data_IF_364849827303
#
_entry.id   IF_364849827303
#
_cell.length_a   1.000
_cell.length_b   1.000
_cell.length_c   1.000
_cell.angle_alpha   90.00
_cell.angle_beta   90.00
_cell.angle_gamma   90.00
#
_symmetry.space_group_name_H-M   'P 1'
#
loop_
_entity.id
_entity.type
_entity.pdbx_description
1 polymer ?
#
# COMPACT_ATOMS: atom_id res chain seq x y z
N UNK A 1 -1.89 29.50 -30.65
CA UNK A 1 -1.38 28.79 -29.49
C UNK A 1 -2.19 29.23 -28.75
N UNK A 2 -2.22 30.03 -27.77
CA UNK A 2 -2.43 30.38 -26.56
C UNK A 2 -4.43 29.89 -26.54
N UNK A 3 -4.90 29.69 -27.59
CA UNK A 3 -6.59 29.44 -27.72
C UNK A 3 -6.36 28.30 -27.78
N UNK A 4 -5.68 27.23 -28.51
CA UNK A 4 -5.34 25.72 -28.14
C UNK A 4 -4.97 25.62 -26.61
N UNK A 5 -4.30 25.90 -26.25
CA UNK A 5 -4.52 25.84 -25.00
C UNK A 5 -5.17 25.94 -23.91
N UNK A 6 -5.64 26.60 -23.73
CA UNK A 6 -7.15 27.44 -23.92
C UNK A 6 -8.13 26.21 -23.74
N UNK A 7 -8.04 25.65 -24.47
CA UNK A 7 -9.17 24.34 -25.34
C UNK A 7 -9.00 23.37 -24.50
N UNK A 8 -7.72 22.92 -24.22
CA UNK A 8 -7.11 21.71 -23.66
C UNK A 8 -7.68 21.71 -22.04
N UNK A 9 -8.22 23.05 -21.01
CA UNK A 9 -8.20 23.14 -20.11
C UNK A 9 -9.96 23.81 -19.86
N UNK A 10 -10.68 23.41 -21.28
CA UNK A 10 -12.11 23.27 -21.29
C UNK A 10 -12.48 21.87 -20.71
N UNK A 11 -13.20 21.55 -18.75
CA UNK A 11 -13.18 20.59 -19.00
C UNK A 11 -14.49 20.01 -19.97
N UNK A 12 -14.76 18.76 -20.67
CA UNK A 12 -15.21 18.06 -21.15
C UNK A 12 -16.23 17.05 -20.30
N UNK A 13 -17.69 17.94 -20.40
CA UNK A 13 -18.59 17.15 -19.45
C UNK A 13 -19.40 15.98 -20.09
N UNK A 14 -18.84 15.53 -21.20
CA UNK A 14 -18.96 14.23 -22.33
C UNK A 14 -17.99 13.33 -21.51
N UNK A 15 -16.54 13.52 -21.66
CA UNK A 15 -16.04 12.34 -20.60
C UNK A 15 -16.21 11.96 -19.09
N UNK A 16 -16.32 13.65 -18.26
CA UNK A 16 -16.92 12.89 -16.95
C UNK A 16 -18.20 12.43 -17.03
N UNK A 17 -19.30 12.45 -17.73
CA UNK A 17 -20.78 11.40 -18.11
C UNK A 17 -20.35 9.72 -18.05
N UNK A 18 -18.79 9.73 -19.18
CA UNK A 18 -18.51 8.28 -19.09
C UNK A 18 -17.40 8.05 -18.07
N UNK A 19 -17.30 8.33 -17.10
CA UNK A 19 -16.17 8.03 -16.62
C UNK A 19 -17.16 7.63 -14.79
N UNK A 20 -16.61 6.20 -14.74
CA UNK A 20 -17.09 5.44 -13.94
C UNK A 20 -16.96 6.12 -12.27
N UNK A 21 -16.30 7.15 -12.04
CA UNK A 21 -15.92 7.28 -10.74
C UNK A 21 -15.99 8.98 -10.58
N UNK A 22 -17.07 10.03 -11.27
CA UNK A 22 -16.77 10.95 -11.56
C UNK A 22 -16.02 12.11 -10.84
N UNK A 23 -14.45 12.12 -11.49
CA UNK A 23 -13.18 12.84 -10.74
C UNK A 23 -13.89 14.21 -10.43
N UNK A 24 -14.86 15.21 -11.14
CA UNK A 24 -14.08 16.56 -10.74
C UNK A 24 -16.12 16.65 -10.05
N UNK A 25 -17.12 16.20 -9.99
CA UNK A 25 -18.02 16.20 -9.10
C UNK A 25 -18.34 15.15 -8.10
N UNK A 26 -19.17 15.66 -6.87
CA UNK A 26 -19.33 14.89 -5.93
C UNK A 26 -20.94 13.60 -6.37
N UNK A 27 -20.48 12.71 -5.61
CA UNK A 27 -20.91 11.48 -5.70
C UNK A 27 -22.33 11.83 -5.43
N UNK A 28 -22.94 10.96 -6.23
CA UNK A 28 -25.16 11.15 -5.95
C UNK A 28 -25.22 9.80 -5.63
N UNK A 29 -26.08 9.56 -4.65
CA UNK A 29 -26.41 8.81 -3.29
C UNK A 29 -26.80 7.44 -4.20
N UNK A 30 -26.92 7.31 -5.48
CA UNK A 30 -27.00 5.93 -6.18
C UNK A 30 -25.71 5.63 -7.15
N UNK A 31 -24.71 6.17 -6.43
CA UNK A 31 -23.18 5.56 -6.98
C UNK A 31 -22.71 5.19 -5.47
N UNK A 32 -23.12 5.88 -4.30
CA UNK A 32 -22.55 5.30 -3.08
C UNK A 32 -22.79 3.52 -3.24
N UNK A 33 -21.97 2.66 -2.38
CA UNK A 33 -21.89 1.77 -2.44
C UNK A 33 -21.98 0.90 -1.05
N UNK A 34 -22.32 -0.16 -1.21
CA UNK A 34 -22.48 -1.36 0.35
C UNK A 34 -21.28 -1.18 0.82
N UNK A 35 -21.19 -1.57 2.30
CA UNK A 35 -20.15 -1.65 2.86
C UNK A 35 -18.91 -3.08 2.53
N UNK A 36 -19.77 -3.70 2.10
CA UNK A 36 -18.93 -5.24 1.97
C UNK A 36 -17.92 -4.87 0.64
N UNK A 37 -18.18 -5.37 -0.16
CA UNK A 37 -17.24 -4.78 -1.51
C UNK A 37 -16.39 -3.71 -1.14
N UNK A 38 -16.41 -2.39 -0.25
CA UNK A 38 -15.55 -1.70 -0.63
C UNK A 38 -14.64 -2.08 1.20
N UNK A 39 -15.10 -2.42 2.28
CA UNK A 39 -14.23 -3.40 2.97
C UNK A 39 -13.33 -4.40 1.72
N UNK A 40 -13.89 -5.12 1.51
CA UNK A 40 -12.86 -6.05 0.62
C UNK A 40 -11.64 -5.14 0.33
N UNK A 41 -12.03 -4.30 -0.80
CA UNK A 41 -11.32 -3.20 -1.86
C UNK A 41 -10.30 -2.64 -0.43
N UNK A 42 -10.95 -2.15 0.60
CA UNK A 42 -10.18 -1.94 1.54
C UNK A 42 -8.78 -2.42 2.12
N UNK A 43 -9.05 -3.60 1.86
CA UNK A 43 -8.20 -5.05 2.28
C UNK A 43 -7.14 -5.06 1.58
N UNK A 44 -7.83 -5.21 0.61
CA UNK A 44 -6.79 -5.13 -1.11
C UNK A 44 -5.71 -4.05 -1.20
N UNK A 45 -6.60 -3.09 -0.96
CA UNK A 45 -5.33 -1.71 -0.51
C UNK A 45 -4.53 -1.84 0.23
N UNK A 46 -5.05 -1.91 1.58
CA UNK A 46 -3.55 -2.08 2.75
C UNK A 46 -2.83 -3.21 2.21
N UNK A 47 -3.41 -4.40 1.76
CA UNK A 47 -2.09 -5.64 1.45
C UNK A 47 -0.96 -5.03 -0.12
N UNK A 48 -0.61 -3.56 0.46
CA UNK A 48 0.85 -3.44 -0.74
C UNK A 48 1.97 -4.04 0.08
N UNK A 49 3.05 -4.49 -0.53
CA UNK A 49 4.10 -4.47 -1.20
C UNK A 49 5.02 -4.09 0.27
N UNK A 50 4.65 -2.63 0.35
CA UNK A 50 5.27 -1.53 0.51
C UNK A 50 5.15 -1.85 2.35
N UNK A 51 4.51 -2.50 3.11
CA UNK A 51 4.17 -3.32 4.25
C UNK A 51 5.62 -3.99 4.60
N UNK A 52 6.04 -5.19 3.46
CA UNK A 52 6.59 -5.90 4.03
C UNK A 52 7.73 -4.94 4.02
N UNK A 53 8.16 -4.10 2.95
CA UNK A 53 9.35 -3.28 3.24
C UNK A 53 9.24 -2.52 4.32
N UNK A 54 8.52 -2.00 4.52
CA UNK A 54 8.56 -1.48 5.95
C UNK A 54 8.77 -2.57 7.26
N UNK A 55 8.26 -3.49 7.17
CA UNK A 55 8.36 -4.29 7.78
C UNK A 55 9.76 -4.73 8.28
N UNK A 56 10.48 -5.42 7.08
CA UNK A 56 12.04 -5.75 6.75
C UNK A 56 12.92 -4.55 7.66
N UNK A 57 12.49 -3.58 7.28
CA UNK A 57 13.26 -2.31 7.63
C UNK A 57 13.19 -2.24 9.11
N UNK A 58 12.05 -2.31 9.80
CA UNK A 58 12.33 -2.47 10.88
C UNK A 58 12.60 -3.72 11.71
N UNK A 59 12.40 -4.97 11.36
CA UNK A 59 13.41 -6.44 11.70
C UNK A 59 14.59 -6.49 11.66
N UNK A 60 15.08 -5.61 10.83
CA UNK A 60 16.75 -5.21 10.62
C UNK A 60 16.99 -4.59 11.71
N UNK A 61 16.63 -3.55 11.94
CA UNK A 61 16.52 -2.33 13.04
C UNK A 61 16.08 -2.79 14.60
N UNK A 62 15.04 -3.67 14.97
CA UNK A 62 14.79 -3.59 16.37
C UNK A 62 14.17 -4.73 16.90
N UNK A 63 14.31 -5.57 17.95
CA UNK A 63 13.80 -6.44 18.40
C UNK A 63 12.45 -6.84 18.19
N UNK A 64 12.37 -7.74 17.61
CA UNK A 64 10.73 -7.86 18.11
C UNK A 64 9.14 -7.80 18.50
N UNK A 65 9.87 -8.58 19.45
CA UNK A 65 8.79 -8.19 21.09
C UNK A 65 9.73 -7.12 21.94
N UNK A 66 9.32 -6.19 22.54
CA UNK A 66 7.74 -5.69 21.74
C UNK A 66 8.27 -4.64 21.19
N UNK A 67 8.91 -4.07 20.49
CA UNK A 67 9.61 -2.66 20.00
C UNK A 67 9.08 -3.24 18.38
N UNK A 68 8.99 -3.70 17.52
CA UNK A 68 8.61 -3.76 16.25
C UNK A 68 7.34 -4.10 16.20
N UNK A 69 6.24 -4.53 17.27
CA UNK A 69 5.18 -4.66 17.55
C UNK A 69 4.25 -3.07 17.98
N UNK A 70 4.96 -2.45 18.76
CA UNK A 70 3.95 -1.35 19.59
C UNK A 70 4.76 -0.27 18.63
N UNK A 71 6.26 -0.05 18.15
CA UNK A 71 5.81 1.22 17.07
C UNK A 71 5.50 1.37 15.54
N UNK A 72 5.12 -0.17 15.07
CA UNK A 72 4.36 -0.67 14.01
C UNK A 72 3.23 -0.07 13.76
N UNK A 73 2.60 -0.38 15.31
CA UNK A 73 1.25 0.28 15.70
C UNK A 73 0.89 0.92 15.58
N UNK A 74 1.41 2.22 16.71
CA UNK A 74 1.77 3.93 16.87
C UNK A 74 1.73 4.39 15.67
N UNK A 75 2.46 4.06 14.98
CA UNK A 75 2.98 4.81 13.39
C UNK A 75 1.78 4.47 12.61
N UNK A 76 1.33 3.72 12.38
CA UNK A 76 -0.14 2.81 11.57
C UNK A 76 -1.53 3.81 12.41
N UNK A 77 -1.51 3.46 14.03
CA UNK A 77 -2.74 4.15 14.63
C UNK A 77 -2.41 5.53 14.10
N UNK A 78 -1.58 6.94 14.26
CA UNK A 78 -0.86 7.93 13.91
C UNK A 78 -1.72 7.89 12.54
N UNK A 79 -1.40 7.26 11.28
CA UNK A 79 -2.12 7.07 10.10
C UNK A 79 -3.54 7.00 10.04
N UNK A 80 -3.71 5.95 10.75
CA UNK A 80 -5.17 5.54 11.07
C UNK A 80 -6.24 7.06 11.44
N UNK A 81 -5.49 7.84 12.40
CA UNK A 81 -6.38 8.57 12.86
C UNK A 81 -6.25 10.23 11.99
N UNK A 82 -5.61 10.69 11.04
CA UNK A 82 -5.57 11.19 9.68
C UNK A 82 -6.39 10.59 8.82
N UNK A 83 -6.40 9.37 8.58
CA UNK A 83 -7.05 8.88 7.35
C UNK A 83 -8.50 8.87 8.11
N UNK A 84 -8.65 8.60 9.08
CA UNK A 84 -10.22 8.63 9.52
C UNK A 84 -10.62 9.75 9.62
N UNK A 85 -10.42 11.32 10.32
CA UNK A 85 -10.82 12.43 9.81
C UNK A 85 -11.01 13.28 9.03
N UNK A 86 -10.03 12.72 7.64
CA UNK A 86 -10.13 13.01 6.14
C UNK A 86 -10.97 11.85 5.19
N UNK A 87 -10.98 10.93 5.68
CA UNK A 87 -11.61 9.80 4.77
C UNK A 87 -13.53 10.18 5.28
N UNK A 88 -13.90 10.35 6.43
CA UNK A 88 -15.02 10.95 7.39
C UNK A 88 -15.13 12.22 6.58
N UNK A 89 -14.32 13.01 6.25
CA UNK A 89 -14.90 14.16 5.23
C UNK A 89 -14.78 14.02 3.56
N UNK A 90 -14.69 13.12 3.21
CA UNK A 90 -15.07 12.49 1.68
C UNK A 90 -16.33 12.07 1.90
N UNK A 91 -16.63 10.90 2.49
CA UNK A 91 -18.06 10.63 2.98
C UNK A 91 -18.84 11.97 2.94
N UNK A 92 -19.05 12.27 3.90
CA UNK A 92 -19.67 13.46 4.20
C UNK A 92 -19.82 14.23 2.84
N UNK A 93 -18.85 14.72 1.81
CA UNK A 93 -19.12 15.52 0.88
C UNK A 93 -19.25 14.79 -0.25
N UNK A 94 -19.16 13.61 -0.34
CA UNK A 94 -19.18 12.58 -1.40
C UNK A 94 -18.17 13.12 -2.30
N UNK A 95 -16.60 13.76 -2.27
CA UNK A 95 -15.93 14.52 -2.72
C UNK A 95 -14.91 13.53 -2.90
N UNK A 96 -13.39 13.27 -3.72
CA UNK A 96 -12.19 13.05 -3.68
C UNK A 96 -11.74 13.71 -3.40
N UNK A 97 -10.52 13.48 -3.15
CA UNK A 97 -9.36 14.37 -2.73
C UNK A 97 -9.12 16.29 -3.39
N UNK A 98 -9.15 15.43 -4.71
CA UNK A 98 -8.97 17.29 -5.45
C UNK A 98 -9.98 17.69 -5.59
N UNK A 99 -11.00 17.48 -5.31
CA UNK A 99 -12.69 18.09 -5.29
C UNK A 99 -12.17 18.55 -3.42
N UNK A 100 -11.72 18.60 -2.61
CA UNK A 100 -11.91 18.82 -1.06
C UNK A 100 -10.44 19.43 -0.87
N UNK A 101 -9.87 19.51 -1.96
CA UNK A 101 -8.29 20.70 -2.11
C UNK A 101 -8.96 22.22 -2.84
N UNK A 102 -9.59 21.91 -3.55
CA UNK A 102 -10.19 23.13 -4.30
C UNK A 102 -11.39 24.38 -3.42
N UNK A 103 -12.06 23.51 -2.43
CA UNK A 103 -12.66 24.53 -1.51
C UNK A 103 -11.62 24.60 -0.27
N UNK A 104 -10.45 23.93 -0.05
CA UNK A 104 -9.39 24.93 0.84
C UNK A 104 -8.35 25.78 0.31
N UNK A 105 -8.10 25.53 -1.03
CA UNK A 105 -7.19 26.07 -1.63
C UNK A 105 -7.45 27.03 -3.05
N UNK A 106 -8.49 26.82 -3.52
CA UNK A 106 -9.83 27.55 -4.35
C UNK A 106 -8.99 26.92 -5.76
N UNK A 107 -9.63 27.03 -7.23
CA UNK A 107 -9.19 26.31 -8.11
C UNK A 107 -7.90 26.11 -8.76
N UNK A 108 -7.02 27.11 -8.80
CA UNK A 108 -5.61 27.07 -8.92
C UNK A 108 -4.79 26.85 -7.53
N UNK A 109 -5.21 27.21 -6.80
CA UNK A 109 -4.14 26.65 -5.78
C UNK A 109 -4.43 24.96 -5.19
N UNK A 110 -4.95 24.51 -5.61
CA UNK A 110 -5.75 22.69 -5.49
C UNK A 110 -4.65 22.09 -6.05
N UNK A 111 -4.01 22.68 -8.08
CA UNK A 111 -3.38 22.18 -8.45
C UNK A 111 -1.71 21.91 -7.76
N UNK A 112 -1.43 22.66 -6.82
CA UNK A 112 -0.25 22.42 -6.36
C UNK A 112 -0.36 20.99 -5.61
N UNK A 113 -0.99 20.77 -4.11
CA UNK A 113 -0.71 19.18 -3.64
C UNK A 113 -1.36 18.18 -4.60
N UNK A 114 -2.41 18.62 -6.04
CA UNK A 114 -2.76 17.22 -6.61
C UNK A 114 -1.65 16.95 -7.82
N UNK A 115 -0.44 17.63 -7.96
CA UNK A 115 0.60 17.31 -8.85
C UNK A 115 1.69 16.50 -7.61
N UNK A 116 1.65 17.29 -6.69
CA UNK A 116 2.67 16.51 -5.85
C UNK A 116 1.98 15.30 -5.20
N UNK A 117 0.78 15.08 -5.11
CA UNK A 117 0.32 13.62 -4.77
C UNK A 117 0.43 12.46 -5.93
N UNK A 118 0.31 13.29 -7.50
CA UNK A 118 0.25 12.65 -8.34
C UNK A 118 1.43 11.88 -8.20
N UNK A 119 2.98 12.77 -8.48
CA UNK A 119 4.18 12.36 -8.62
C UNK A 119 4.39 11.31 -7.33
N UNK A 120 4.18 11.64 -5.99
CA UNK A 120 4.41 10.48 -5.19
C UNK A 120 3.95 9.28 -5.41
N UNK A 121 2.62 9.42 -6.32
CA UNK A 121 1.84 8.02 -6.88
C UNK A 121 2.35 7.75 -7.36
N UNK A 122 2.69 8.04 -8.70
CA UNK A 122 3.28 7.39 -9.68
C UNK A 122 4.65 7.11 -9.64
N UNK A 123 5.64 7.40 -7.91
CA UNK A 123 6.76 6.87 -7.87
C UNK A 123 6.52 5.40 -6.62
N UNK A 124 5.19 5.27 -6.03
CA UNK A 124 4.37 4.51 -5.52
C UNK A 124 4.46 3.04 -6.75
N UNK A 125 3.62 3.44 -7.63
CA UNK A 125 3.38 2.72 -8.57
C UNK A 125 4.87 1.78 -9.37
N UNK A 126 6.07 2.75 -9.58
CA UNK A 126 7.29 2.25 -9.72
C UNK A 126 7.47 1.36 -8.70
N UNK A 127 7.51 1.04 -7.78
CA UNK A 127 7.68 0.59 -6.16
C UNK A 127 7.40 -0.86 -6.79
N UNK A 128 5.73 -0.96 -6.88
CA UNK A 128 5.45 -1.81 -6.82
C UNK A 128 5.29 -2.81 -8.04
N UNK A 129 5.90 -2.03 -9.18
CA UNK A 129 5.95 -2.83 -10.35
C UNK A 129 7.35 -3.33 -10.26
N UNK A 130 8.10 -2.49 -9.92
CA UNK A 130 9.56 -2.94 -9.67
C UNK A 130 9.55 -4.52 -8.59
N UNK A 131 8.68 -3.99 -7.76
CA UNK A 131 8.46 -5.61 -6.37
C UNK A 131 7.97 -6.89 -7.30
N UNK A 132 7.21 -6.87 -8.25
CA UNK A 132 6.60 -7.39 -9.00
C UNK A 132 7.75 -8.08 -9.97
N UNK A 133 8.73 -7.42 -10.79
CA UNK A 133 10.02 -7.48 -11.45
C UNK A 133 10.41 -8.72 -11.27
N UNK A 134 10.89 -8.13 -9.67
CA UNK A 134 11.83 -8.91 -9.05
C UNK A 134 11.67 -9.54 -8.26
N UNK A 135 10.32 -10.17 -8.20
CA UNK A 135 9.75 -11.57 -7.38
C UNK A 135 9.99 -12.38 -8.52
N UNK A 136 9.55 -12.47 -10.04
CA UNK A 136 9.17 -12.85 -11.24
C UNK A 136 10.56 -13.46 -11.46
N UNK A 137 11.44 -12.79 -11.59
CA UNK A 137 12.84 -12.75 -11.75
C UNK A 137 13.79 -13.88 -10.68
N UNK A 138 13.56 -13.69 -9.59
CA UNK A 138 14.45 -14.55 -8.45
C UNK A 138 13.30 -16.26 -8.64
N UNK A 139 11.93 -15.86 -8.72
CA UNK A 139 11.49 -17.27 -9.23
C UNK A 139 12.03 -17.97 -10.31
N UNK A 140 12.21 -17.18 -11.48
CA UNK A 140 12.61 -18.09 -12.72
C UNK A 140 14.22 -18.33 -12.95
N UNK A 141 15.02 -17.52 -11.84
CA UNK A 141 16.68 -17.15 -11.90
C UNK A 141 16.83 -17.76 -10.87
N UNK A 142 16.62 -18.71 -9.75
CA UNK A 142 17.05 -19.20 -8.48
C UNK A 142 18.63 -18.73 -8.80
N UNK A 143 19.03 -17.95 -7.56
CA UNK A 143 20.63 -17.99 -7.60
C UNK A 143 21.01 -16.95 -8.82
N UNK A 144 20.41 -15.87 -9.24
CA UNK A 144 20.63 -14.89 -9.60
C UNK A 144 21.56 -13.96 -8.28
N UNK A 145 23.07 -13.49 -9.12
CA UNK A 145 23.36 -12.02 -8.03
C UNK A 145 22.23 -10.98 -8.13
N UNK A 146 22.36 -10.07 -6.92
CA UNK A 146 21.33 -9.21 -6.52
C UNK A 146 21.68 -7.97 -7.50
N UNK A 147 22.63 -7.47 -7.89
CA UNK A 147 22.97 -6.65 -9.05
C UNK A 147 22.88 -7.18 -10.37
N UNK A 148 22.32 -8.39 -10.47
CA UNK A 148 22.21 -8.61 -11.82
C UNK A 148 20.51 -8.69 -12.38
N UNK A 149 19.51 -8.76 -11.50
CA UNK A 149 18.29 -8.86 -10.80
C UNK A 149 17.85 -7.34 -11.72
N UNK A 150 18.32 -6.26 -11.78
CA UNK A 150 17.73 -4.82 -12.27
C UNK A 150 18.28 -4.76 -13.78
N UNK A 151 19.19 -5.15 -14.11
CA UNK A 151 19.51 -5.67 -15.42
C UNK A 151 19.36 -6.69 -16.59
N UNK A 152 18.49 -7.12 -15.83
CA UNK A 152 17.96 -9.13 -16.96
C UNK A 152 16.89 -8.48 -17.50
N UNK A 153 16.63 -9.22 -18.67
CA UNK A 153 15.80 -8.99 -19.57
C UNK A 153 14.29 -9.51 -19.03
N UNK A 154 14.05 -10.54 -17.77
CA UNK A 154 13.26 -11.21 -16.61
C UNK A 154 12.62 -10.02 -16.14
N UNK A 155 13.50 -9.41 -15.50
CA UNK A 155 12.79 -7.94 -14.32
C UNK A 155 12.23 -7.13 -15.69
N UNK A 156 12.88 -6.37 -16.20
CA UNK A 156 12.15 -5.43 -17.22
C UNK A 156 11.14 -6.00 -18.08
N UNK A 157 10.79 -6.81 -18.90
CA UNK A 157 9.78 -7.78 -19.42
C UNK A 157 8.36 -7.70 -18.33
N UNK A 158 8.91 -8.42 -17.50
CA UNK A 158 7.58 -8.76 -15.89
C UNK A 158 7.23 -7.70 -15.60
N UNK A 159 8.61 -6.55 -15.37
CA UNK A 159 8.00 -5.39 -14.33
C UNK A 159 7.15 -4.45 -15.58
N UNK A 160 7.41 -4.27 -17.11
CA UNK A 160 6.44 -3.51 -18.06
C UNK A 160 4.93 -3.84 -18.27
N UNK A 161 4.91 -5.84 -18.38
CA UNK A 161 3.71 -6.25 -18.24
C UNK A 161 2.92 -5.98 -17.06
N UNK A 162 3.42 -5.93 -16.12
CA UNK A 162 2.79 -5.93 -14.66
C UNK A 162 2.56 -4.20 -14.87
N UNK A 163 2.71 -3.24 -15.05
CA UNK A 163 2.92 -2.03 -15.52
C UNK A 163 1.40 -1.69 -16.23
N UNK A 164 1.52 -2.01 -17.23
CA UNK A 164 0.47 -2.23 -18.15
C UNK A 164 -1.18 -3.33 -18.05
N UNK A 165 -0.91 -4.53 -16.67
CA UNK A 165 -2.11 -4.71 -16.41
C UNK A 165 -2.30 -4.02 -15.75
N UNK A 166 -1.70 -3.75 -14.33
CA UNK A 166 -2.37 -2.66 -13.72
C UNK A 166 -2.82 -0.86 -13.90
N UNK A 167 -2.27 -0.41 -15.08
CA UNK A 167 -2.96 0.22 -15.45
C UNK A 167 -4.30 -0.12 -16.34
N UNK A 168 -4.17 -1.32 -16.92
CA UNK A 168 -5.75 -1.28 -17.57
C UNK A 168 -6.60 -1.76 -16.70
N UNK A 169 -6.30 -2.19 -15.04
CA UNK A 169 -7.29 -2.60 -14.36
C UNK A 169 -7.70 -1.38 -13.63
N UNK A 170 -7.03 -0.45 -13.57
CA UNK A 170 -7.21 1.18 -13.22
C UNK A 170 -8.31 1.48 -13.95
N UNK A 171 -7.68 1.38 -15.08
CA UNK A 171 -8.66 1.61 -16.56
C UNK A 171 -10.39 1.72 -16.36
N UNK A 172 -11.04 0.27 -15.72
CA UNK A 172 -12.37 0.26 -14.98
C UNK A 172 -12.84 0.78 -13.56
N UNK A 173 -11.88 1.34 -13.02
CA UNK A 173 -12.41 2.29 -11.79
C UNK A 173 -12.48 1.15 -10.62
N UNK A 174 -13.16 2.00 -9.73
CA UNK A 174 -13.57 1.17 -8.38
C UNK A 174 -14.03 -0.55 -8.37
N UNK A 175 -15.01 -0.46 -9.71
CA UNK A 175 -15.83 -2.15 -10.19
C UNK A 175 -14.42 -2.81 -10.04
N UNK A 176 -13.31 -2.69 -10.94
CA UNK A 176 -12.79 -3.54 -11.57
C UNK A 176 -11.57 -3.77 -10.45
N UNK A 177 -11.44 -2.89 -9.83
CA UNK A 177 -10.63 -2.89 -8.72
C UNK A 177 -11.30 -3.97 -7.57
N UNK A 178 -12.87 -3.81 -7.05
CA UNK A 178 -13.39 -4.73 -6.41
C UNK A 178 -13.68 -6.24 -6.99
N UNK A 179 -13.82 -6.11 -8.26
CA UNK A 179 -13.93 -7.54 -8.78
C UNK A 179 -12.33 -8.60 -8.59
N UNK A 180 -11.05 -7.49 -8.73
CA UNK A 180 -9.97 -8.19 -8.26
C UNK A 180 -9.41 -8.52 -6.83
N UNK A 181 -10.42 -7.56 -6.20
CA UNK A 181 -9.55 -7.24 -4.35
C UNK A 181 -10.25 -8.39 -3.78
N UNK A 182 -11.47 -8.82 -4.27
CA UNK A 182 -12.57 -9.85 -2.93
C UNK A 182 -11.88 -11.16 -3.23
N UNK A 183 -11.90 -11.83 -4.43
CA UNK A 183 -11.24 -13.50 -4.65
C UNK A 183 -9.48 -13.27 -3.79
N UNK A 184 -8.78 -12.08 -4.36
CA UNK A 184 -7.32 -12.24 -3.82
C UNK A 184 -7.50 -12.17 -2.22
N UNK A 185 -8.35 -11.29 -1.40
CA UNK A 185 -8.24 -11.15 -0.19
C UNK A 185 -8.18 -12.48 0.98
N UNK A 186 -8.66 -13.34 0.24
CA UNK A 186 -8.91 -15.28 0.98
C UNK A 186 -7.66 -15.52 0.68
N UNK A 187 -7.10 -15.38 -0.18
CA UNK A 187 -5.77 -16.29 -0.53
C UNK A 187 -4.42 -15.18 0.04
N UNK A 188 -4.63 -14.25 0.01
CA UNK A 188 -3.48 -13.53 0.44
C UNK A 188 -3.35 -13.12 2.28
N UNK A 189 -4.67 -13.69 3.05
CA UNK A 189 -4.40 -13.94 3.98
C UNK A 189 -4.40 -14.89 4.54
N UNK A 190 -4.67 -16.07 3.73
CA UNK A 190 -4.49 -17.51 3.56
C UNK A 190 -2.32 -17.80 3.52
N UNK A 191 -2.08 -17.11 3.01
CA UNK A 191 -0.80 -16.95 2.06
C UNK A 191 0.51 -16.55 3.23
N UNK A 192 -0.70 -15.12 3.73
CA UNK A 192 0.44 -14.40 5.26
C UNK A 192 0.40 -15.69 6.23
N UNK A 193 -0.77 -15.98 6.69
CA UNK A 193 -0.08 -17.08 7.62
C UNK A 193 0.23 -18.05 7.74
N UNK A 194 0.42 -18.58 6.18
CA UNK A 194 1.34 -19.78 6.00
C UNK A 194 2.80 -18.98 6.18
N UNK A 195 3.02 -18.15 5.15
CA UNK A 195 4.62 -17.58 5.39
C UNK A 195 4.89 -17.03 7.16
N UNK A 196 4.02 -16.78 8.08
CA UNK A 196 4.37 -16.52 9.56
C UNK A 196 4.95 -17.59 9.91
N UNK A 197 4.02 -18.91 9.71
CA UNK A 197 4.33 -20.97 10.14
C UNK A 197 5.85 -20.55 9.50
N UNK A 198 5.72 -20.65 8.48
CA UNK A 198 7.18 -21.42 8.08
C UNK A 198 8.21 -20.24 8.44
N UNK A 199 8.29 -19.08 8.57
CA UNK A 199 8.99 -17.99 9.23
C UNK A 199 9.28 -18.42 10.68
N UNK A 200 8.25 -19.01 11.27
CA UNK A 200 9.18 -19.21 12.80
C UNK A 200 9.25 -20.88 13.08
N UNK A 201 9.07 -21.30 11.75
CA UNK A 201 9.64 -22.85 12.08
C UNK A 201 11.07 -22.96 11.81
N UNK A 202 11.38 -21.99 10.39
CA UNK A 202 12.68 -22.25 9.90
C UNK A 202 14.05 -21.18 10.93
N UNK A 203 13.15 -20.35 11.84
CA UNK A 203 13.70 -19.80 12.62
C UNK A 203 14.08 -20.82 14.13
N UNK A 204 13.42 -21.34 14.21
CA UNK A 204 13.75 -22.98 15.18
C UNK A 204 12.82 -22.70 16.31
N UNK A 205 11.46 -21.88 16.18
CA UNK A 205 10.45 -21.77 17.00
C UNK A 205 10.44 -20.46 17.56
N UNK A 206 9.27 -19.96 18.48
CA UNK A 206 9.25 -18.73 18.53
C UNK A 206 10.93 -17.60 19.74
N UNK A 207 11.10 -19.08 20.72
CA UNK A 207 11.83 -18.46 21.42
C UNK A 207 13.50 -18.22 20.52
N UNK A 208 13.94 -19.23 19.66
CA UNK A 208 14.84 -19.15 18.87
C UNK A 208 14.90 -17.39 18.33
N UNK A 209 13.69 -17.63 17.26
CA UNK A 209 13.20 -16.24 16.78
C UNK A 209 13.67 -14.67 16.93
N UNK A 210 12.49 -15.09 18.56
CA UNK A 210 13.20 -13.39 19.34
C UNK A 210 14.78 -13.41 19.51
N UNK A 211 15.09 -14.55 20.15
CA UNK A 211 16.83 -14.16 20.08
C UNK A 211 17.58 -13.86 18.88
N UNK A 212 17.12 -14.09 18.24
CA UNK A 212 17.94 -13.75 16.40
C UNK A 212 17.44 -11.92 16.15
N UNK A 213 15.57 -12.00 16.48
CA UNK A 213 15.64 -10.57 16.77
C UNK A 213 16.73 -9.70 17.14
N UNK A 214 16.88 -9.46 18.38
CA UNK A 214 17.62 -9.31 18.74
C UNK A 214 19.21 -8.66 18.39
N UNK A 215 19.99 -10.13 17.96
CA UNK A 215 21.16 -10.09 17.40
C UNK A 215 21.23 -9.18 16.37
N UNK A 216 19.76 -9.77 15.35
CA UNK A 216 19.84 -8.51 13.88
C UNK A 216 19.68 -7.10 14.45
N UNK A 217 18.55 -6.92 15.13
CA UNK A 217 18.59 -5.20 15.89
C UNK A 217 19.67 -5.01 16.04
N UNK A 218 20.65 -5.49 16.93
CA UNK A 218 22.24 -4.80 17.35
C UNK A 218 23.05 -4.60 16.11
N UNK A 219 22.73 -4.96 15.19
CA UNK A 219 23.81 -4.40 13.89
C UNK A 219 23.53 -3.05 13.15
N UNK A 220 22.21 -2.78 13.37
CA UNK A 220 21.58 -1.46 12.76
C UNK A 220 20.86 -0.89 13.49
N UNK A 221 20.71 -0.65 14.73
CA UNK A 221 19.84 -0.03 15.87
C UNK A 221 19.07 1.39 15.31
N UNK A 222 17.64 1.27 15.70
CA UNK A 222 16.83 2.14 15.28
C UNK A 222 16.36 2.92 16.94
N UNK A 223 15.69 3.91 17.31
CA UNK A 223 15.07 4.71 17.91
C UNK A 223 13.56 4.39 17.35
N UNK A 224 12.62 3.98 18.64
CA UNK A 224 11.28 3.97 18.87
C UNK A 224 10.63 5.01 17.81
N UNK A 225 11.56 5.87 17.71
CA UNK A 225 10.94 7.70 17.41
C UNK A 225 11.28 7.21 15.81
N UNK A 226 12.33 6.72 15.43
CA UNK A 226 12.69 6.75 14.10
C UNK A 226 11.79 5.24 13.13
N UNK A 227 11.44 4.67 14.10
CA UNK A 227 10.78 3.82 13.57
C UNK A 227 9.15 4.05 13.01
N UNK A 228 8.71 4.79 14.20
CA UNK A 228 7.55 5.22 14.16
C UNK A 228 7.67 6.18 12.80
N UNK A 229 8.00 7.40 12.81
CA UNK A 229 8.61 7.93 11.63
C UNK A 229 8.68 7.59 10.07
N UNK A 230 8.96 6.33 10.22
CA UNK A 230 9.66 5.11 9.17
C UNK A 230 7.87 4.67 8.67
N UNK A 231 7.09 4.02 9.89
CA UNK A 231 5.90 3.55 9.74
C UNK A 231 4.91 4.43 8.91
N UNK A 232 5.28 5.95 9.67
CA UNK A 232 4.32 7.02 9.82
C UNK A 232 4.45 7.55 7.89
N UNK A 233 5.72 7.71 7.50
CA UNK A 233 5.98 8.24 6.49
C UNK A 233 6.04 6.94 5.14
N UNK A 234 5.62 5.85 5.46
CA UNK A 234 5.59 4.92 4.64
C UNK A 234 4.31 5.08 4.15
N UNK A 235 2.86 5.45 4.35
CA UNK A 235 1.46 5.20 4.28
C UNK A 235 0.81 6.71 4.45
N UNK A 236 1.42 7.87 4.98
CA UNK A 236 0.66 9.17 5.13
C UNK A 236 0.31 9.92 4.55
N UNK A 237 0.84 9.43 2.86
CA UNK A 237 -0.08 9.84 1.60
C UNK A 237 -0.90 8.91 1.20
N UNK A 238 -1.02 7.72 1.56
CA UNK A 238 -2.33 6.51 1.56
C UNK A 238 -3.39 7.49 2.51
N UNK A 239 -3.15 7.83 4.28
CA UNK A 239 -3.89 8.54 4.00
C UNK A 239 -4.70 9.92 4.21
N UNK A 240 -4.22 10.71 3.96
CA UNK A 240 -4.20 11.93 3.15
C UNK A 240 -5.28 11.66 1.89
N UNK A 241 -5.08 10.45 1.04
CA UNK A 241 -5.88 10.23 -0.06
C UNK A 241 -7.16 9.27 0.34
N UNK A 242 -7.35 9.43 1.63
CA UNK A 242 -8.91 7.96 2.00
C UNK A 242 -10.06 8.78 1.03
N UNK A 243 -10.74 9.92 1.13
CA UNK A 243 -11.45 10.58 0.17
C UNK A 243 -11.78 9.63 -1.16
N UNK A 244 -10.93 9.19 -1.62
CA UNK A 244 -10.89 8.35 -3.18
C UNK A 244 -11.74 7.46 -2.99
N UNK A 245 -11.99 6.21 -1.75
CA UNK A 245 -12.37 5.13 -1.33
C UNK A 245 -13.86 5.55 -0.79
N UNK A 246 -13.64 6.33 0.81
CA UNK A 246 -14.79 6.67 1.33
C UNK A 246 -15.97 7.77 1.13
N UNK A 247 -15.74 8.15 -0.14
CA UNK A 247 -16.32 8.74 -0.87
C UNK A 247 -17.32 7.89 -1.16
N UNK A 248 -17.20 6.95 -1.40
CA UNK A 248 -18.26 5.57 -1.46
C UNK A 248 -19.27 5.13 -0.72
N UNK A 249 -18.91 5.14 0.43
CA UNK A 249 -19.88 4.56 1.62
C UNK A 249 -21.11 5.03 1.77
N UNK A 250 -21.77 4.32 1.91
CA UNK A 250 -23.40 4.94 1.76
C UNK A 250 -23.23 5.17 3.94
N UNK A 251 -22.38 4.90 4.79
CA UNK A 251 -22.54 5.26 5.96
C UNK A 251 -21.87 5.46 6.64
N UNK A 252 -21.77 6.31 7.47
CA UNK A 252 -20.21 6.93 8.09
C UNK A 252 -19.73 5.50 8.50
N UNK A 253 -20.36 5.04 9.74
CA UNK A 253 -19.20 3.86 9.94
C UNK A 253 -18.22 3.01 9.60
N UNK A 254 -18.91 3.20 7.63
CA UNK A 254 -17.93 2.21 6.63
C UNK A 254 -16.60 3.37 6.22
N UNK A 255 -16.84 4.04 6.43
CA UNK A 255 -15.70 5.65 5.85
C UNK A 255 -14.80 5.55 7.14
N UNK A 256 -14.78 5.27 7.93
CA UNK A 256 -13.94 4.85 9.44
C UNK A 256 -13.55 3.64 9.58
N UNK A 257 -14.15 2.53 8.87
CA UNK A 257 -14.32 1.09 9.34
C UNK A 257 -12.48 1.15 7.57
N UNK A 258 -13.24 1.62 6.49
CA UNK A 258 -11.46 1.33 5.34
C UNK A 258 -10.73 2.17 6.05
N UNK A 259 -9.92 3.30 6.71
CA UNK A 259 -8.61 3.26 7.12
C UNK A 259 -8.13 2.39 8.10
N UNK A 260 -9.08 2.09 9.15
CA UNK A 260 -9.24 1.01 9.61
C UNK A 260 -8.33 -0.58 9.21
N UNK A 261 -9.02 -1.05 8.35
CA UNK A 261 -8.67 -1.88 7.78
C UNK A 261 -7.38 -2.01 7.28
N UNK A 262 -7.32 -0.97 6.54
CA UNK A 262 -6.27 -0.65 5.46
C UNK A 262 -4.78 -0.70 6.44
N UNK A 263 -4.96 0.28 7.56
CA UNK A 263 -3.62 0.48 8.60
C UNK A 263 -3.75 0.02 9.49
N UNK A 264 -4.73 -0.59 10.50
CA UNK A 264 -4.28 -1.05 11.56
C UNK A 264 -4.56 -2.46 11.11
N UNK A 265 -5.38 -3.19 10.11
CA UNK A 265 -5.16 -4.84 10.18
C UNK A 265 -4.29 -5.17 8.58
N UNK A 266 -4.43 -4.89 7.79
CA UNK A 266 -3.65 -5.21 6.61
C UNK A 266 -2.47 -4.44 6.42
N UNK A 267 -2.09 -3.36 6.85
CA UNK A 267 -0.56 -2.93 6.49
C UNK A 267 0.07 -3.27 8.12
N UNK A 268 -0.56 -3.32 9.43
CA UNK A 268 0.20 -3.45 10.37
C UNK A 268 0.37 -5.24 10.62
N UNK A 269 -0.24 -5.91 9.54
CA UNK A 269 -0.45 -7.35 9.50
C UNK A 269 1.14 -7.91 8.51
N UNK A 270 1.30 -7.02 7.18
CA UNK A 270 2.39 -7.47 6.47
C UNK A 270 3.52 -6.83 7.36
N UNK A 271 3.82 -5.56 7.92
CA UNK A 271 4.99 -5.38 8.59
C UNK A 271 5.38 -6.22 9.43
N UNK A 272 4.68 -6.52 10.24
CA UNK A 272 4.95 -7.89 11.02
C UNK A 272 5.59 -9.28 10.15
N UNK A 273 4.59 -9.26 9.35
CA UNK A 273 5.03 -10.34 8.28
C UNK A 273 6.21 -10.01 7.72
N UNK A 274 7.24 -8.63 7.19
CA UNK A 274 8.50 -8.37 6.34
C UNK A 274 8.81 -8.70 7.96
N UNK A 275 8.96 -7.98 8.81
CA UNK A 275 9.35 -8.50 10.22
C UNK A 275 10.20 -9.79 10.15
N UNK A 276 8.85 -10.79 10.50
CA UNK A 276 9.37 -12.26 10.31
C UNK A 276 9.83 -12.65 9.84
N UNK A 277 9.86 -12.35 8.18
CA UNK A 277 10.99 -12.52 7.12
C UNK A 277 12.29 -12.14 6.96
N UNK A 278 12.37 -10.83 7.60
CA UNK A 278 14.24 -10.33 7.32
C UNK A 278 14.56 -11.30 8.64
N UNK A 279 14.23 -11.66 10.03
CA UNK A 279 14.71 -12.12 11.16
C UNK A 279 14.70 -13.79 10.94
N UNK A 280 13.89 -14.26 10.40
CA UNK A 280 14.13 -15.87 10.02
C UNK A 280 15.28 -16.25 8.53
N UNK A 281 14.96 -14.95 7.77
CA UNK A 281 16.07 -15.43 6.97
C UNK A 281 17.81 -14.98 7.41
N UNK A 282 17.93 -14.40 8.40
CA UNK A 282 19.02 -13.68 8.93
C UNK A 282 19.68 -13.12 7.79
N UNK A 283 19.30 -12.61 6.78
CA UNK A 283 19.75 -11.99 5.97
C UNK A 283 19.17 -10.04 5.85
N UNK A 284 20.02 -9.30 5.76
CA UNK A 284 19.37 -8.32 5.54
C UNK A 284 19.12 -7.31 4.14
N UNK A 285 19.22 -8.41 3.10
CA UNK A 285 18.49 -8.22 2.34
C UNK A 285 16.91 -8.27 2.28
N UNK A 286 16.33 -6.89 1.30
CA UNK A 286 14.71 -6.76 1.67
C UNK A 286 14.12 -8.27 0.84
N UNK A 287 14.82 -8.94 -0.31
CA UNK A 287 14.20 -10.01 -0.99
C UNK A 287 14.46 -11.07 -0.69
N UNK A 288 15.49 -11.56 0.37
CA UNK A 288 15.56 -12.90 0.88
C UNK A 288 14.39 -12.69 1.87
N UNK A 289 13.73 -11.82 2.34
CA UNK A 289 12.86 -11.45 3.29
C UNK A 289 11.61 -11.59 3.13
N UNK A 290 11.54 -10.91 1.66
CA UNK A 290 10.33 -11.05 1.45
C UNK A 290 9.53 -12.58 0.69
N UNK A 291 10.29 -13.58 0.50
CA UNK A 291 10.14 -14.39 0.30
C UNK A 291 9.90 -15.43 1.39
N UNK A 292 10.85 -15.37 2.32
CA UNK A 292 10.87 -16.28 3.68
C UNK A 292 11.08 -17.78 3.15
N UNK A 293 11.17 -17.67 1.78
CA UNK A 293 11.37 -19.14 1.64
C UNK A 293 12.64 -19.49 0.67
N UNK A 294 13.49 -20.01 1.49
CA UNK A 294 14.91 -20.69 0.90
C UNK A 294 13.96 -21.68 0.28
N UNK A 295 13.74 -21.42 -1.26
CA UNK A 295 13.36 -22.18 -2.52
C UNK A 295 14.42 -23.21 -2.93
N UNK A 296 15.02 -23.68 -1.94
CA UNK A 296 15.65 -25.16 -1.95
C UNK A 296 14.43 -25.92 -2.37
N UNK A 297 13.98 -26.17 -3.99
CA UNK A 297 13.44 -27.03 -4.20
C UNK A 297 14.54 -27.97 -4.89
#
# INVERSE_FOLDING_TARGET
>A
MIEKFKSWWKWDHQLEKNSADNPVTALTEQQRRSAGPLLALAFGWGFLVTGLFTGSALGNSLPFWPDIILTSFLGNLANFIVGAIVGYIGYKTACNSGLLYRYVYGNAGAYIPVIFISILTIGWQGIVVGAFGVTWTLALHPGIEAEAIFTSSTFLITAILAGIIFTITTYFGVKGLERISIPSVAILVFVGFYAIYLNINQAGGLNAFQELSVVLAGKNPMTSVQAINLVIGSWIVGAVVMPEYTRFAKKGWVAIAIPFIVLIVAQWFLQILGALGVVASSESSLFSSFLGLDLNI
#
